data_IF_271317285168
#
_entry.id   IF_271317285168
#
_cell.length_a   1.000
_cell.length_b   1.000
_cell.length_c   1.000
_cell.angle_alpha   90.00
_cell.angle_beta   90.00
_cell.angle_gamma   90.00
#
_symmetry.space_group_name_H-M   'P 1'
#
loop_
_entity.id
_entity.type
_entity.pdbx_description
1 polymer ?
#
# COMPACT_ATOMS: atom_id res chain seq x y z
N UNK A 1 26.98 -82.55 2.46
CA UNK A 1 27.56 -81.81 3.56
C UNK A 1 28.65 -80.89 3.63
N UNK A 2 28.33 -80.03 5.11
CA UNK A 2 28.60 -78.88 4.91
C UNK A 2 30.43 -78.92 5.18
N UNK A 3 31.05 -77.90 4.95
CA UNK A 3 31.66 -77.16 5.89
C UNK A 3 31.99 -76.00 5.33
N UNK A 4 32.10 -74.81 5.13
CA UNK A 4 32.92 -73.52 4.33
C UNK A 4 33.01 -72.78 5.99
N UNK A 5 34.02 -72.57 6.29
CA UNK A 5 34.29 -71.71 6.94
C UNK A 5 34.19 -70.04 7.22
N UNK A 6 33.07 -69.17 7.14
CA UNK A 6 33.07 -67.43 7.40
C UNK A 6 33.54 -67.13 8.40
N UNK A 7 34.61 -66.66 7.63
CA UNK A 7 35.06 -65.61 8.92
C UNK A 7 34.10 -64.32 8.72
N UNK A 8 33.71 -64.35 9.90
CA UNK A 8 32.36 -62.42 9.98
C UNK A 8 33.47 -61.40 10.56
N UNK A 9 33.47 -60.96 9.39
CA UNK A 9 34.52 -59.44 9.88
C UNK A 9 33.56 -58.56 10.28
N UNK A 10 33.19 -58.31 11.72
CA UNK A 10 32.35 -57.30 12.98
C UNK A 10 32.51 -55.50 11.39
N UNK A 11 31.20 -55.01 11.21
CA UNK A 11 31.03 -54.07 10.65
C UNK A 11 31.87 -53.15 12.14
N UNK A 12 32.33 -51.98 11.45
CA UNK A 12 33.18 -50.68 12.19
C UNK A 12 32.30 -49.66 12.91
N UNK A 13 32.26 -49.53 13.94
CA UNK A 13 31.02 -49.09 15.03
C UNK A 13 30.94 -47.51 14.18
N UNK A 14 29.75 -47.15 14.00
CA UNK A 14 29.18 -46.18 13.43
C UNK A 14 29.59 -44.76 14.49
N UNK A 15 30.71 -44.18 13.86
CA UNK A 15 30.48 -42.61 14.40
C UNK A 15 29.05 -41.83 14.43
N UNK A 16 28.80 -41.28 15.23
CA UNK A 16 27.68 -40.45 15.43
C UNK A 16 27.96 -38.68 14.56
N UNK A 17 27.69 -38.56 13.59
CA UNK A 17 27.95 -37.53 12.95
C UNK A 17 27.03 -36.54 13.91
N UNK A 18 27.38 -35.49 14.69
CA UNK A 18 27.70 -34.43 14.96
C UNK A 18 27.10 -33.06 14.15
N UNK A 19 25.62 -33.04 13.71
CA UNK A 19 25.39 -32.08 13.13
C UNK A 19 26.11 -30.84 13.94
N UNK A 20 27.23 -30.07 13.44
CA UNK A 20 27.28 -28.51 13.91
C UNK A 20 26.72 -27.66 13.37
N UNK A 21 25.51 -27.49 14.61
CA UNK A 21 25.32 -26.31 14.43
C UNK A 21 25.48 -25.48 15.02
N UNK A 22 25.42 -24.15 14.64
CA UNK A 22 26.17 -22.85 14.41
C UNK A 22 24.94 -21.91 15.79
N UNK A 23 25.18 -21.25 16.51
CA UNK A 23 24.29 -19.74 16.36
C UNK A 23 24.92 -18.82 15.80
N UNK A 24 24.22 -18.26 15.25
CA UNK A 24 24.28 -16.40 15.06
C UNK A 24 23.10 -15.91 15.44
N UNK A 25 23.80 -14.50 15.67
CA UNK A 25 22.95 -13.16 16.47
C UNK A 25 22.83 -12.44 15.31
N UNK A 26 21.52 -12.36 14.59
CA UNK A 26 21.22 -11.21 13.72
C UNK A 26 20.83 -9.78 14.73
N UNK A 27 21.65 -8.75 14.12
CA UNK A 27 21.41 -7.59 14.58
C UNK A 27 20.20 -6.90 13.47
N UNK A 28 19.11 -6.26 14.11
CA UNK A 28 18.32 -5.63 12.86
C UNK A 28 17.22 -4.73 14.01
N UNK A 29 18.03 -3.86 13.55
CA UNK A 29 17.14 -2.05 13.98
C UNK A 29 17.64 -2.08 15.71
N UNK A 30 18.66 -2.68 16.33
CA UNK A 30 18.92 -2.46 17.51
C UNK A 30 18.21 -3.89 18.54
N UNK A 31 17.82 -4.72 17.93
CA UNK A 31 16.95 -6.28 18.59
C UNK A 31 17.75 -7.35 18.43
N UNK A 32 18.83 -7.64 19.03
CA UNK A 32 19.64 -8.75 18.59
C UNK A 32 18.22 -10.20 18.93
N UNK A 33 18.23 -10.93 17.73
CA UNK A 33 17.79 -12.29 17.06
C UNK A 33 18.96 -13.54 17.17
N UNK A 34 18.79 -14.45 18.24
CA UNK A 34 19.65 -16.14 17.78
C UNK A 34 19.52 -16.74 17.27
N UNK A 35 19.70 -17.27 15.94
CA UNK A 35 19.30 -18.00 15.13
C UNK A 35 20.56 -19.57 15.02
N UNK A 36 20.00 -20.48 15.26
CA UNK A 36 20.79 -21.88 14.84
C UNK A 36 20.80 -22.38 13.35
N UNK A 37 22.04 -22.27 12.93
CA UNK A 37 22.29 -22.38 11.70
C UNK A 37 23.37 -23.49 11.02
N UNK A 38 23.05 -24.62 10.14
CA UNK A 38 23.76 -25.70 9.92
C UNK A 38 24.92 -24.80 8.79
N UNK A 39 26.62 -25.43 8.97
CA UNK A 39 27.46 -25.44 8.45
C UNK A 39 27.72 -26.15 7.81
N UNK A 40 27.20 -27.31 7.39
CA UNK A 40 26.79 -28.62 6.02
C UNK A 40 26.13 -28.22 5.31
N UNK A 41 26.26 -28.73 4.08
CA UNK A 41 25.18 -29.14 2.70
C UNK A 41 24.70 -29.71 3.29
N UNK A 42 23.38 -29.86 2.93
CA UNK A 42 22.14 -31.19 3.59
C UNK A 42 22.50 -32.44 2.37
N UNK A 43 22.73 -33.46 3.13
CA UNK A 43 22.41 -34.79 2.76
C UNK A 43 22.04 -34.84 1.23
N UNK A 44 22.36 -35.45 0.16
CA UNK A 44 21.78 -35.91 -0.98
C UNK A 44 21.07 -37.36 -1.04
N UNK A 45 20.43 -37.37 -0.22
CA UNK A 45 20.00 -38.78 0.37
C UNK A 45 18.63 -38.18 0.78
N UNK A 46 17.41 -38.99 -0.28
CA UNK A 46 16.01 -39.09 -0.05
C UNK A 46 15.12 -39.79 0.80
N UNK A 47 15.93 -39.56 2.32
CA UNK A 47 15.14 -40.16 3.31
C UNK A 47 15.22 -39.69 4.50
N UNK A 48 14.44 -38.59 4.74
CA UNK A 48 14.01 -37.64 5.99
C UNK A 48 13.99 -38.53 7.07
N UNK A 49 14.16 -38.72 7.87
CA UNK A 49 14.01 -38.87 9.34
C UNK A 49 12.98 -37.77 9.99
N UNK A 50 11.69 -38.24 10.02
CA UNK A 50 10.36 -36.45 10.59
C UNK A 50 11.41 -36.41 11.94
N UNK A 51 11.17 -34.97 11.91
CA UNK A 51 11.95 -34.38 13.27
C UNK A 51 10.43 -34.48 14.27
N UNK A 52 10.89 -35.49 15.71
CA UNK A 52 10.05 -35.47 16.93
C UNK A 52 9.44 -34.04 17.60
N UNK A 53 8.48 -33.61 18.05
CA UNK A 53 8.58 -32.68 18.76
C UNK A 53 9.38 -32.39 19.87
N UNK A 54 9.40 -31.13 20.28
CA UNK A 54 9.42 -30.78 21.14
C UNK A 54 11.09 -29.62 21.69
N UNK A 55 10.65 -28.50 22.27
CA UNK A 55 11.30 -27.88 22.93
C UNK A 55 11.97 -26.52 21.74
N UNK A 56 10.92 -25.18 21.64
CA UNK A 56 11.11 -24.01 21.77
C UNK A 56 12.86 -23.48 20.97
N UNK A 57 13.27 -24.22 19.58
CA UNK A 57 14.80 -23.99 19.00
C UNK A 57 14.01 -24.02 17.42
N UNK A 58 14.17 -22.72 17.39
CA UNK A 58 14.50 -22.47 16.21
C UNK A 58 15.07 -23.34 14.44
N UNK A 59 14.04 -23.43 13.83
CA UNK A 59 14.60 -24.80 13.02
C UNK A 59 15.89 -24.36 12.30
N UNK A 60 16.63 -25.59 11.60
CA UNK A 60 17.63 -25.71 11.33
C UNK A 60 17.87 -25.17 9.77
N UNK A 61 18.66 -23.88 9.60
CA UNK A 61 18.49 -23.32 8.41
C UNK A 61 19.35 -23.51 7.48
N UNK A 62 18.89 -24.03 6.41
CA UNK A 62 19.91 -24.70 4.93
C UNK A 62 20.50 -23.24 4.15
N UNK A 63 19.52 -22.64 3.64
CA UNK A 63 19.29 -21.16 2.86
C UNK A 63 19.17 -20.11 2.76
N UNK A 64 19.96 -19.30 2.04
CA UNK A 64 19.49 -18.00 2.37
C UNK A 64 18.19 -17.74 2.14
N UNK A 65 17.32 -18.38 1.51
CA UNK A 65 15.77 -18.54 1.33
C UNK A 65 14.65 -18.49 2.56
N UNK A 66 15.46 -19.63 3.60
CA UNK A 66 14.86 -19.92 4.63
C UNK A 66 15.37 -18.53 5.25
N UNK A 67 16.39 -18.57 5.98
CA UNK A 67 17.08 -17.49 6.78
C UNK A 67 16.46 -16.10 6.68
N UNK A 68 15.81 -15.74 5.22
CA UNK A 68 14.53 -14.61 4.86
C UNK A 68 13.73 -14.47 5.36
N UNK A 69 12.51 -15.54 5.25
CA UNK A 69 11.80 -15.56 5.55
C UNK A 69 11.13 -15.96 7.17
N UNK A 70 12.30 -16.68 7.96
CA UNK A 70 12.34 -16.13 9.07
C UNK A 70 12.94 -15.38 9.95
N UNK A 71 13.21 -14.70 9.10
CA UNK A 71 13.67 -12.83 9.18
C UNK A 71 12.24 -12.51 9.38
N UNK A 72 11.76 -12.45 8.21
CA UNK A 72 10.16 -12.01 7.87
C UNK A 72 9.10 -12.10 9.05
N UNK A 73 9.33 -13.50 9.05
CA UNK A 73 8.49 -14.07 9.81
C UNK A 73 8.34 -13.04 11.65
N UNK A 74 9.55 -13.26 11.76
CA UNK A 74 9.84 -12.80 13.38
C UNK A 74 10.13 -11.11 13.38
N UNK A 75 10.21 -10.52 12.14
CA UNK A 75 10.66 -8.79 12.13
C UNK A 75 9.73 -8.24 11.52
N UNK A 76 9.43 -6.37 11.58
CA UNK A 76 8.26 -6.36 10.52
C UNK A 76 9.22 -6.30 8.95
N UNK A 77 10.44 -6.51 8.84
CA UNK A 77 11.08 -6.14 7.49
C UNK A 77 10.09 -7.15 6.12
N UNK A 78 10.57 -6.76 4.93
CA UNK A 78 10.08 -6.61 3.66
C UNK A 78 11.63 -8.04 3.11
N UNK A 79 10.88 -9.05 2.82
CA UNK A 79 12.06 -10.12 2.82
C UNK A 79 12.76 -9.91 1.00
N UNK A 80 11.59 -9.10 0.28
CA UNK A 80 12.12 -9.11 -1.11
C UNK A 80 13.66 -7.63 -1.07
N UNK A 81 13.36 -6.94 -0.19
CA UNK A 81 13.61 -5.66 -0.07
C UNK A 81 15.50 -5.68 0.91
N UNK A 82 15.06 -6.71 2.01
CA UNK A 82 16.33 -7.01 2.82
C UNK A 82 17.48 -7.03 2.02
N UNK A 83 18.02 -6.31 2.50
CA UNK A 83 19.97 -6.79 2.26
C UNK A 83 20.38 -7.21 3.63
N UNK A 84 21.09 -8.52 3.62
CA UNK A 84 21.86 -8.80 4.47
C UNK A 84 23.38 -8.43 4.87
N UNK A 85 24.43 -8.34 5.46
CA UNK A 85 25.29 -8.39 5.78
C UNK A 85 26.30 -8.58 6.43
N UNK A 86 27.08 -9.78 6.34
CA UNK A 86 28.05 -10.27 7.24
C UNK A 86 29.87 -10.17 7.17
N UNK A 87 30.35 -9.81 7.94
CA UNK A 87 31.96 -9.47 7.75
C UNK A 87 31.95 -8.77 6.69
N UNK A 88 30.92 -7.35 6.54
CA UNK A 88 31.41 -6.43 5.46
C UNK A 88 31.19 -6.96 4.07
N UNK A 89 30.80 -7.99 3.69
CA UNK A 89 30.25 -8.79 2.11
C UNK A 89 28.53 -9.05 2.43
N UNK A 90 28.08 -8.13 1.59
CA UNK A 90 27.07 -8.60 1.74
C UNK A 90 26.30 -10.34 0.85
N UNK A 91 25.11 -11.11 1.65
CA UNK A 91 24.82 -11.99 1.10
C UNK A 91 23.68 -11.79 -0.27
N UNK A 92 24.44 -12.76 -1.30
CA UNK A 92 23.52 -12.94 -2.31
C UNK A 92 21.53 -12.67 -2.06
N UNK A 93 21.43 -12.16 -3.06
CA UNK A 93 19.98 -12.15 -3.49
C UNK A 93 19.50 -13.82 -3.66
N UNK A 94 19.90 -14.46 -4.37
CA UNK A 94 19.55 -15.86 -4.50
C UNK A 94 18.99 -16.59 -3.81
N UNK A 95 17.92 -16.89 -3.38
CA UNK A 95 17.32 -17.82 -2.44
C UNK A 95 17.70 -19.07 -2.50
N UNK A 96 18.56 -19.75 -3.33
CA UNK A 96 19.17 -20.50 -3.18
C UNK A 96 20.57 -21.47 -2.95
N UNK A 97 20.90 -19.99 -2.70
CA UNK A 97 22.52 -20.13 -1.84
C UNK A 97 22.66 -20.96 -0.29
N UNK A 98 23.64 -21.29 -0.70
CA UNK A 98 23.44 -22.41 0.64
C UNK A 98 24.39 -21.06 1.61
N UNK A 99 23.85 -21.45 3.01
CA UNK A 99 24.38 -20.65 3.42
C UNK A 99 25.96 -21.04 4.37
N UNK A 100 26.10 -22.27 3.71
CA UNK A 100 27.61 -23.29 4.17
C UNK A 100 28.44 -22.17 3.47
N UNK A 101 28.23 -21.82 2.59
CA UNK A 101 29.41 -20.79 1.52
C UNK A 101 30.01 -19.88 2.40
N UNK A 102 29.39 -19.23 3.64
CA UNK A 102 29.67 -17.88 4.39
C UNK A 102 30.42 -18.44 5.75
N UNK A 103 30.97 -19.82 6.00
CA UNK A 103 30.92 -20.00 6.95
C UNK A 103 31.17 -19.24 7.84
N UNK A 104 29.79 -19.82 9.00
CA UNK A 104 29.35 -19.02 9.76
C UNK A 104 30.27 -19.60 10.93
N UNK A 105 30.91 -18.74 11.91
CA UNK A 105 30.54 -19.10 13.35
C UNK A 105 29.92 -18.93 14.91
N UNK A 106 30.52 -19.28 15.60
CA UNK A 106 29.35 -19.57 16.65
C UNK A 106 29.73 -18.01 17.40
N UNK A 107 28.34 -17.19 17.37
CA UNK A 107 27.92 -15.97 17.75
C UNK A 107 28.49 -14.99 16.76
N UNK A 108 28.22 -15.20 15.73
CA UNK A 108 28.62 -14.37 15.14
C UNK A 108 27.52 -13.45 15.03
N UNK A 109 27.86 -11.93 13.99
CA UNK A 109 26.66 -11.05 14.22
C UNK A 109 26.44 -10.83 12.55
N UNK A 110 25.18 -10.81 12.07
CA UNK A 110 24.88 -10.38 10.34
C UNK A 110 23.56 -9.22 11.05
N UNK A 111 23.88 -8.45 10.28
CA UNK A 111 23.09 -6.98 9.96
C UNK A 111 21.91 -7.35 8.65
N UNK A 112 20.80 -7.12 9.26
CA UNK A 112 19.67 -7.17 8.11
C UNK A 112 19.48 -5.46 7.74
N UNK A 113 19.27 -4.92 6.50
CA UNK A 113 19.12 -3.21 6.68
C UNK A 113 17.86 -3.60 5.05
N UNK A 114 16.88 -3.47 5.61
CA UNK A 114 15.40 -3.87 4.39
C UNK A 114 14.46 -2.57 4.33
N UNK A 115 13.24 -2.22 4.17
CA UNK A 115 12.52 -1.09 4.15
C UNK A 115 11.44 -2.16 5.13
N UNK A 116 10.84 -1.48 6.17
CA UNK A 116 9.71 -2.27 7.00
C UNK A 116 8.47 -2.55 5.80
N UNK A 117 7.95 -3.82 5.86
CA UNK A 117 7.09 -3.92 5.60
C UNK A 117 5.74 -3.51 6.09
N UNK A 118 5.69 -2.28 5.11
CA UNK A 118 4.46 -1.35 5.58
C UNK A 118 3.35 -2.43 4.61
N UNK A 119 2.98 -2.94 5.26
CA UNK A 119 1.51 -3.41 5.04
C UNK A 119 0.64 -2.41 5.02
N UNK A 120 -0.48 -2.26 4.03
CA UNK A 120 -0.99 -0.99 3.92
C UNK A 120 -2.20 -1.76 4.88
N UNK A 121 -2.90 -0.88 5.87
CA UNK A 121 -3.46 -1.07 7.08
C UNK A 121 -4.63 -0.47 5.78
N UNK A 122 -5.08 -1.14 4.84
CA UNK A 122 -5.99 -0.98 4.17
C UNK A 122 -7.22 -0.35 4.63
N UNK A 123 -7.10 1.03 4.57
CA UNK A 123 -7.90 1.94 5.48
C UNK A 123 -8.93 2.28 5.16
N UNK A 124 -10.46 1.62 4.91
CA UNK A 124 -11.50 1.52 4.48
C UNK A 124 -11.93 2.98 4.02
N UNK A 125 -11.92 3.50 5.18
CA UNK A 125 -12.22 5.23 5.27
C UNK A 125 -11.93 6.20 4.49
N UNK A 126 -10.41 5.55 3.79
CA UNK A 126 -9.01 6.71 3.07
C UNK A 126 -9.74 5.68 1.66
N UNK A 127 -10.15 4.76 1.63
CA UNK A 127 -10.34 4.07 0.26
C UNK A 127 -11.74 4.30 -0.53
N UNK A 128 -12.81 4.77 0.71
CA UNK A 128 -14.33 5.31 0.44
C UNK A 128 -14.00 6.20 -0.04
N UNK A 129 -13.42 7.14 0.80
CA UNK A 129 -13.48 8.68 -0.28
C UNK A 129 -12.77 8.63 -1.60
N UNK A 130 -11.11 8.25 -1.57
CA UNK A 130 -10.72 8.24 -3.08
C UNK A 130 -11.56 7.51 -3.78
N UNK A 131 -12.83 6.35 -3.82
CA UNK A 131 -13.38 6.33 -4.87
C UNK A 131 -14.64 7.00 -4.62
N UNK A 132 -15.13 7.74 -3.95
CA UNK A 132 -16.33 8.50 -4.01
C UNK A 132 -15.69 10.13 -4.73
N UNK A 133 -14.55 10.12 -4.83
CA UNK A 133 -13.67 11.19 -5.71
C UNK A 133 -13.59 11.37 -7.17
N UNK A 134 -13.11 9.72 -7.00
CA UNK A 134 -13.09 9.29 -8.74
C UNK A 134 -14.29 9.52 -9.57
N UNK A 135 -15.61 8.81 -8.64
CA UNK A 135 -16.69 8.45 -9.19
C UNK A 135 -17.36 9.55 -9.13
N UNK A 136 -17.35 10.48 -8.30
CA UNK A 136 -18.45 11.57 -8.14
C UNK A 136 -18.05 12.56 -8.72
N UNK A 137 -16.75 13.21 -8.00
CA UNK A 137 -16.69 14.67 -7.72
C UNK A 137 -15.58 14.70 -9.47
N UNK A 138 -14.84 13.90 -9.76
CA UNK A 138 -14.94 13.97 -11.43
C UNK A 138 -15.79 14.56 -12.23
N UNK A 139 -17.27 13.75 -12.19
CA UNK A 139 -18.28 14.14 -12.70
C UNK A 139 -18.52 15.57 -12.47
N UNK A 140 -18.83 15.99 -11.31
CA UNK A 140 -18.88 17.50 -10.83
C UNK A 140 -18.18 18.55 -11.40
N UNK A 141 -16.78 18.34 -11.72
CA UNK A 141 -15.94 19.09 -12.06
C UNK A 141 -16.08 18.93 -13.84
N UNK A 142 -16.18 17.89 -14.83
CA UNK A 142 -16.51 18.55 -15.78
C UNK A 142 -18.47 19.06 -15.90
N UNK A 143 -18.81 18.94 -15.32
CA UNK A 143 -20.08 20.06 -15.30
C UNK A 143 -20.02 21.27 -15.31
N UNK A 144 -19.10 21.52 -14.59
CA UNK A 144 -18.32 22.63 -13.89
C UNK A 144 -17.71 22.98 -15.23
N UNK A 145 -16.89 22.38 -15.70
CA UNK A 145 -15.98 23.15 -16.73
C UNK A 145 -17.13 23.02 -18.15
N UNK A 146 -18.34 22.62 -18.48
CA UNK A 146 -19.16 22.79 -19.20
C UNK A 146 -19.95 24.08 -19.36
N UNK A 147 -20.25 24.08 -17.65
CA UNK A 147 -21.09 25.49 -17.52
C UNK A 147 -20.11 26.49 -17.49
N UNK A 148 -18.52 26.77 -17.20
CA UNK A 148 -18.18 27.56 -17.19
C UNK A 148 -17.64 28.04 -18.65
N UNK A 149 -17.48 26.66 -19.87
CA UNK A 149 -17.43 27.31 -21.31
C UNK A 149 -18.97 27.68 -21.74
N UNK A 150 -20.16 27.50 -21.20
CA UNK A 150 -21.29 28.12 -21.95
C UNK A 150 -21.34 29.72 -21.34
N UNK A 151 -21.14 29.78 -20.55
CA UNK A 151 -20.90 31.51 -19.93
C UNK A 151 -19.61 32.08 -19.86
N UNK A 152 -18.72 31.62 -21.03
CA UNK A 152 -17.92 32.31 -21.72
C UNK A 152 -18.66 32.13 -22.95
N UNK A 153 -19.42 31.65 -23.96
CA UNK A 153 -19.53 31.59 -25.09
C UNK A 153 -20.53 33.04 -25.17
N UNK A 154 -21.89 32.58 -24.20
CA UNK A 154 -22.70 33.70 -24.13
C UNK A 154 -22.34 35.08 -24.00
N UNK A 155 -20.81 35.30 -23.14
CA UNK A 155 -20.15 36.27 -22.91
C UNK A 155 -20.08 37.18 -24.25
N UNK A 156 -19.78 36.54 -25.32
CA UNK A 156 -19.01 36.40 -26.72
C UNK A 156 -20.20 37.32 -27.56
N UNK A 157 -21.74 37.60 -27.03
CA UNK A 157 -22.27 38.15 -27.86
C UNK A 157 -22.80 37.63 -28.89
N UNK A 158 -22.26 36.66 -29.44
CA UNK A 158 -22.52 36.25 -31.11
C UNK A 158 -24.52 36.17 -31.50
N UNK A 159 -24.69 35.87 -30.36
CA UNK A 159 -26.20 35.03 -30.37
C UNK A 159 -27.20 36.56 -30.50
N UNK A 160 -28.64 36.14 -31.39
CA UNK A 160 -29.79 37.88 -31.52
C UNK A 160 -30.29 37.52 -29.90
N UNK A 161 -31.11 38.06 -30.10
CA UNK A 161 -31.63 38.68 -28.54
C UNK A 161 -32.54 37.86 -28.12
N UNK A 162 -33.43 37.07 -28.97
CA UNK A 162 -34.32 35.72 -28.68
C UNK A 162 -33.54 34.77 -28.26
N UNK A 163 -32.66 34.30 -28.64
CA UNK A 163 -31.75 33.13 -28.65
C UNK A 163 -30.85 33.12 -26.91
N UNK A 164 -30.20 34.54 -27.31
CA UNK A 164 -29.66 34.87 -25.69
C UNK A 164 -30.58 34.54 -24.94
N UNK A 165 -31.54 35.16 -24.80
CA UNK A 165 -32.73 35.30 -23.73
C UNK A 165 -32.75 32.93 -23.27
N UNK A 166 -32.98 32.66 -24.14
CA UNK A 166 -33.68 31.11 -24.59
C UNK A 166 -32.15 30.43 -23.68
N UNK A 167 -30.76 30.69 -23.82
CA UNK A 167 -29.83 30.85 -23.31
C UNK A 167 -29.38 31.13 -22.29
N UNK A 168 -29.55 32.23 -21.73
CA UNK A 168 -29.81 32.75 -20.49
C UNK A 168 -30.72 31.56 -19.00
N UNK A 169 -31.90 31.84 -19.85
CA UNK A 169 -33.08 30.74 -18.86
C UNK A 169 -32.20 29.34 -18.67
N UNK A 170 -31.54 28.96 -19.98
CA UNK A 170 -31.17 26.88 -19.93
C UNK A 170 -30.04 27.38 -18.95
N UNK A 171 -28.91 28.49 -18.74
CA UNK A 171 -28.28 28.24 -18.28
C UNK A 171 -28.46 28.57 -16.43
N UNK A 172 -29.28 29.72 -16.67
CA UNK A 172 -30.11 30.22 -14.95
C UNK A 172 -30.34 28.60 -14.21
N UNK A 173 -30.90 27.86 -15.24
CA UNK A 173 -31.61 26.65 -14.27
C UNK A 173 -30.31 25.19 -14.34
N UNK A 174 -29.39 25.33 -15.08
CA UNK A 174 -28.19 24.69 -14.92
C UNK A 174 -27.35 24.91 -13.67
N UNK A 175 -27.22 26.29 -13.72
CA UNK A 175 -26.82 26.82 -12.30
C UNK A 175 -27.24 26.67 -11.27
N UNK A 176 -28.63 27.03 -10.85
CA UNK A 176 -28.97 26.16 -10.12
C UNK A 176 -28.93 24.75 -9.49
N UNK A 177 -29.11 24.03 -10.61
CA UNK A 177 -29.15 22.52 -10.76
C UNK A 177 -27.57 22.10 -9.70
N UNK A 178 -27.13 22.46 -10.48
CA UNK A 178 -25.56 22.60 -10.20
C UNK A 178 -24.83 22.59 -8.49
N UNK A 179 -25.69 23.87 -8.16
CA UNK A 179 -25.47 23.86 -6.77
C UNK A 179 -26.55 23.29 -5.78
N UNK A 180 -27.29 22.17 -6.17
CA UNK A 180 -28.13 21.66 -4.97
C UNK A 180 -27.30 20.21 -5.60
N UNK A 181 -27.06 19.85 -6.34
CA UNK A 181 -26.07 18.64 -6.65
C UNK A 181 -24.68 18.77 -6.06
N UNK A 182 -23.87 20.01 -5.80
CA UNK A 182 -22.88 19.99 -4.90
C UNK A 182 -22.64 20.13 -3.31
N UNK A 183 -24.14 20.44 -2.99
CA UNK A 183 -24.18 20.43 -1.77
C UNK A 183 -25.35 19.32 -1.78
N UNK A 184 -25.32 18.30 -2.30
CA UNK A 184 -25.98 16.47 -1.85
C UNK A 184 -24.31 16.26 -1.86
N UNK A 185 -23.44 16.12 -2.74
CA UNK A 185 -21.99 16.22 -2.57
C UNK A 185 -21.28 16.25 -0.96
N UNK A 186 -21.53 18.04 -0.89
CA UNK A 186 -21.45 18.24 0.81
C UNK A 186 -21.67 17.10 1.60
N UNK A 187 -23.30 16.78 1.64
CA UNK A 187 -23.25 16.14 2.76
C UNK A 187 -23.23 15.01 2.41
N UNK A 188 -23.11 14.36 1.49
CA UNK A 188 -22.65 13.00 1.33
C UNK A 188 -21.40 12.72 1.59
N UNK A 189 -20.28 13.50 1.25
CA UNK A 189 -19.14 13.90 2.53
C UNK A 189 -18.66 13.44 3.51
N UNK A 190 -19.68 14.45 3.98
CA UNK A 190 -19.75 14.09 5.44
C UNK A 190 -20.45 12.98 6.43
N UNK A 191 -21.19 12.43 5.54
CA UNK A 191 -21.82 11.40 5.88
C UNK A 191 -20.92 9.91 5.38
N UNK A 192 -19.59 9.69 4.66
CA UNK A 192 -18.81 8.95 5.01
C UNK A 192 -18.22 8.40 6.19
N UNK A 193 -18.03 6.97 6.94
CA UNK A 193 -17.48 6.85 8.08
C UNK A 193 -16.13 7.23 8.05
N UNK A 194 -15.24 7.34 8.78
CA UNK A 194 -13.54 8.04 8.41
C UNK A 194 -12.94 7.03 9.24
N UNK A 195 -13.51 6.75 10.28
CA UNK A 195 -12.49 6.09 11.36
C UNK A 195 -13.40 5.11 12.31
N UNK A 196 -13.11 3.85 12.22
CA UNK A 196 -13.75 2.69 12.91
C UNK A 196 -12.69 2.87 14.37
N UNK A 197 -13.07 2.12 15.49
CA UNK A 197 -12.57 2.43 16.56
C UNK A 197 -10.99 1.72 16.87
N UNK A 198 -10.84 1.03 15.94
CA UNK A 198 -9.23 0.22 16.04
C UNK A 198 -8.46 1.12 14.25
N UNK A 199 -8.61 2.64 14.18
CA UNK A 199 -8.51 3.25 13.58
C UNK A 199 -6.74 4.35 14.09
N UNK A 200 -5.48 3.96 14.01
CA UNK A 200 -4.66 4.63 14.62
C UNK A 200 -4.89 6.06 14.20
N UNK A 201 -4.08 7.01 15.14
CA UNK A 201 -4.57 8.00 15.35
C UNK A 201 -3.72 9.17 13.89
N UNK A 202 -2.61 8.62 13.41
CA UNK A 202 -2.40 9.10 12.19
C UNK A 202 -3.18 8.92 11.11
N UNK A 203 -3.52 7.79 11.09
CA UNK A 203 -4.41 7.60 9.76
C UNK A 203 -5.72 8.34 9.87
N UNK A 204 -6.71 8.44 11.15
CA UNK A 204 -7.35 9.64 11.06
C UNK A 204 -7.11 10.64 10.53
N UNK A 205 -6.17 11.41 11.42
CA UNK A 205 -5.48 12.57 10.94
C UNK A 205 -5.59 12.38 9.78
N UNK A 206 -4.71 11.79 8.79
CA UNK A 206 -4.75 12.18 7.21
C UNK A 206 -6.19 11.87 6.41
N UNK A 207 -7.14 10.86 7.00
CA UNK A 207 -8.85 10.66 6.40
C UNK A 207 -9.35 12.17 6.53
N UNK A 208 -9.09 12.81 7.94
CA UNK A 208 -9.26 14.15 8.12
C UNK A 208 -9.21 15.70 7.23
N UNK A 209 -7.75 15.93 6.53
CA UNK A 209 -7.05 16.53 5.66
C UNK A 209 -7.80 15.51 4.09
N UNK A 210 -7.77 14.55 3.98
CA UNK A 210 -8.58 14.05 2.64
C UNK A 210 -9.59 14.77 2.64
N UNK A 211 -10.70 14.59 3.76
CA UNK A 211 -12.07 15.24 3.36
C UNK A 211 -12.37 16.29 3.56
N UNK A 212 -11.11 17.13 4.31
CA UNK A 212 -11.58 18.56 4.12
C UNK A 212 -10.83 19.53 2.82
N UNK A 213 -9.64 18.12 2.12
CA UNK A 213 -9.36 19.20 1.06
C UNK A 213 -10.87 18.63 0.01
N UNK A 214 -11.65 17.72 -0.32
CA UNK A 214 -12.85 17.04 -1.11
C UNK A 214 -13.57 18.43 -0.60
N UNK A 215 -13.82 18.93 0.64
CA UNK A 215 -15.01 19.48 1.07
C UNK A 215 -14.38 20.81 0.65
N UNK A 216 -13.11 21.74 0.63
CA UNK A 216 -12.70 22.83 0.37
C UNK A 216 -12.91 23.12 -1.08
N UNK A 217 -12.93 21.71 -2.29
CA UNK A 217 -13.21 21.82 -3.62
C UNK A 217 -14.28 21.82 -4.20
N UNK A 218 -15.34 21.72 -3.48
CA UNK A 218 -16.87 21.81 -3.54
C UNK A 218 -17.05 22.97 -2.99
N UNK A 219 -16.78 23.51 -2.51
CA UNK A 219 -17.00 24.67 -1.87
C UNK A 219 -16.34 26.04 -2.79
N UNK A 220 -15.31 25.74 -3.36
CA UNK A 220 -14.73 26.38 -4.45
C UNK A 220 -15.85 26.56 -5.63
N UNK A 221 -16.08 25.26 -6.19
CA UNK A 221 -17.13 25.09 -6.85
C UNK A 221 -18.36 26.27 -6.80
N UNK A 222 -18.61 26.09 -5.51
CA UNK A 222 -20.10 26.52 -4.97
C UNK A 222 -19.84 28.46 -5.25
N UNK A 223 -19.04 28.74 -4.71
CA UNK A 223 -18.32 30.02 -5.02
C UNK A 223 -18.27 30.70 -6.26
N UNK A 224 -17.95 29.63 -7.39
CA UNK A 224 -17.91 30.23 -8.57
C UNK A 224 -19.44 30.06 -9.41
N UNK A 225 -19.94 29.23 -8.64
CA UNK A 225 -21.62 29.28 -9.39
C UNK A 225 -22.30 30.42 -8.77
N UNK A 226 -21.76 30.82 -7.61
CA UNK A 226 -22.40 31.87 -7.23
C UNK A 226 -22.45 33.71 -8.38
N UNK A 227 -20.70 33.70 -8.71
CA UNK A 227 -20.00 34.18 -9.52
C UNK A 227 -20.84 34.12 -10.94
N UNK A 228 -21.63 33.51 -11.25
CA UNK A 228 -22.17 33.16 -12.75
C UNK A 228 -23.53 33.40 -12.25
N UNK A 229 -24.35 32.92 -11.54
CA UNK A 229 -25.80 33.35 -10.82
C UNK A 229 -25.43 35.30 -11.15
N UNK A 230 -24.72 35.32 -10.43
CA UNK A 230 -24.71 36.87 -10.38
C UNK A 230 -24.38 37.67 -11.50
N UNK A 231 -23.76 37.12 -12.40
CA UNK A 231 -23.20 37.62 -13.76
C UNK A 231 -24.20 37.42 -14.62
N UNK A 232 -25.19 36.04 -14.53
CA UNK A 232 -26.64 36.04 -15.68
C UNK A 232 -27.34 36.84 -14.97
N UNK A 233 -27.60 37.40 -13.92
CA UNK A 233 -28.80 38.04 -13.15
C UNK A 233 -28.24 39.72 -14.13
N UNK A 234 -27.14 40.31 -14.30
CA UNK A 234 -26.67 41.27 -14.74
C UNK A 234 -26.93 41.08 -16.25
N UNK A 235 -26.48 39.89 -16.67
CA UNK A 235 -26.69 39.54 -18.58
C UNK A 235 -28.73 39.72 -18.77
N UNK A 236 -29.10 39.22 -17.63
CA UNK A 236 -30.24 39.07 -17.85
C UNK A 236 -31.24 40.77 -17.82
N UNK A 237 -30.65 41.73 -17.16
CA UNK A 237 -31.32 43.28 -16.74
C UNK A 237 -30.60 43.77 -18.08
N UNK A 238 -29.07 43.96 -18.52
CA UNK A 238 -29.00 44.16 -19.60
C UNK A 238 -29.64 44.27 -21.34
N UNK A 239 -30.39 42.57 -21.03
CA UNK A 239 -30.98 42.62 -22.22
C UNK A 239 -32.33 43.18 -21.86
N UNK A 240 -33.17 43.06 -20.86
CA UNK A 240 -34.40 43.58 -20.77
C UNK A 240 -34.22 45.46 -21.05
N UNK A 241 -33.25 46.04 -21.04
CA UNK A 241 -32.93 47.16 -20.85
C UNK A 241 -32.90 47.14 -22.51
N UNK A 242 -32.04 46.55 -23.90
CA UNK A 242 -32.39 46.58 -24.57
C UNK A 242 -33.54 46.15 -25.76
N UNK A 243 -34.46 45.84 -24.83
CA UNK A 243 -35.35 45.16 -25.50
C UNK A 243 -36.59 46.63 -25.45
N UNK A 244 -36.52 47.61 -24.93
CA UNK A 244 -36.57 48.95 -24.65
C UNK A 244 -36.43 49.74 -25.15
N UNK A 245 -35.42 49.82 -25.38
CA UNK A 245 -34.61 51.00 -26.22
C UNK A 245 -34.82 50.59 -27.50
#
# INVERSE_FOLDING_TARGET
MNCFSFCSRRPPPQQGYQLMTTSITLMLAGEPLTLTVANEPAPDYADAPEASSNDGAFPVLHTVGELRSLITENTKFDGETMKLIYKGRMLSNDANEHLSKYTFQNGDKVMGLGKQKVVPVEDKGLQALRKYEKDQLVKLGKTYDELKADMAMLEQNFLSTSMTHEMITKLWKRVLQFNDTSEKHLIAIDAIQIFDDDTPDNMRQRNREVRKTMINGIQDYLNFNDKFKFRLEQLKDAQAERERN
#
